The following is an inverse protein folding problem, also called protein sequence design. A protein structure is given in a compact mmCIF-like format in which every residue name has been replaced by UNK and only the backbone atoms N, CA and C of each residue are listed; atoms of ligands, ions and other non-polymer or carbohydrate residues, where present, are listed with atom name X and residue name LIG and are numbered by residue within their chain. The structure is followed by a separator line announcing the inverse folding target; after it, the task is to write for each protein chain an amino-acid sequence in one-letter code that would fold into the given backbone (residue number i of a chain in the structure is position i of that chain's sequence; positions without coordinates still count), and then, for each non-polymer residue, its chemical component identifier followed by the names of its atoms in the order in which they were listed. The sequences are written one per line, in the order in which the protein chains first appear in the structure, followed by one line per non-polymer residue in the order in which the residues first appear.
data_IF_424068822448
#
_entry.id   IF_424068822448
#
_cell.length_a   1.000
_cell.length_b   1.000
_cell.length_c   1.000
_cell.angle_alpha   90.00
_cell.angle_beta   90.00
_cell.angle_gamma   90.00
#
_symmetry.space_group_name_H-M   'P 1'
#
loop_
_entity.id
_entity.type
_entity.pdbx_description
1 polymer ?
#
# COMPACT_ATOMS: atom_id res chain seq x y z
N UNK A 1 -18.53 -9.39 7.42
CA UNK A 1 -17.24 -8.90 6.32
C UNK A 1 -16.29 -9.89 6.91
N UNK A 2 -15.24 -10.38 5.72
CA UNK A 2 -14.46 -11.42 5.99
C UNK A 2 -12.93 -11.01 6.84
N UNK A 3 -13.00 -12.09 7.97
CA UNK A 3 -11.48 -10.41 8.79
C UNK A 3 -10.41 -11.08 8.11
N UNK A 4 -9.35 -9.50 8.14
CA UNK A 4 -8.20 -9.86 7.56
C UNK A 4 -7.07 -9.89 8.56
N UNK A 5 -5.78 -9.72 8.77
CA UNK A 5 -4.92 -9.83 9.41
C UNK A 5 -3.49 -9.00 8.60
N UNK A 6 -2.97 -8.37 8.70
CA UNK A 6 -1.56 -7.76 8.63
C UNK A 6 -0.26 -9.04 9.01
N UNK A 7 0.07 -9.57 7.58
CA UNK A 7 1.27 -10.67 8.16
C UNK A 7 2.52 -10.24 8.20
N UNK A 8 3.90 -10.18 8.65
CA UNK A 8 4.94 -9.69 7.96
C UNK A 8 5.86 -10.78 7.54
N UNK A 9 6.10 -10.74 6.36
CA UNK A 9 7.20 -11.61 5.82
C UNK A 9 7.76 -11.67 6.27
N UNK A 10 8.32 -13.26 6.30
CA UNK A 10 9.77 -14.05 6.27
C UNK A 10 10.24 -13.80 5.08
N UNK A 11 12.17 -14.41 5.35
CA UNK A 11 12.03 -14.33 3.61
C UNK A 11 11.64 -15.32 2.68
N UNK A 12 11.66 -16.41 3.46
CA UNK A 12 10.69 -17.70 2.86
C UNK A 12 9.74 -17.46 1.62
N UNK A 13 8.86 -16.31 2.34
CA UNK A 13 7.35 -15.46 2.42
C UNK A 13 7.50 -15.16 0.87
N UNK A 14 8.64 -14.78 0.05
CA UNK A 14 9.21 -13.38 -0.62
C UNK A 14 8.41 -13.56 -1.82
N UNK A 15 8.30 -15.43 -2.26
CA UNK A 15 7.60 -15.47 -3.77
C UNK A 15 6.56 -15.12 -4.09
N UNK A 16 5.88 -14.84 -3.12
CA UNK A 16 4.49 -13.89 -2.99
C UNK A 16 4.27 -12.13 -4.02
N UNK A 17 5.58 -11.91 -2.91
CA UNK A 17 5.94 -10.47 -3.35
C UNK A 17 6.58 -10.45 -5.06
N UNK A 18 7.25 -11.46 -5.31
CA UNK A 18 8.05 -12.04 -6.78
C UNK A 18 6.38 -12.19 -7.38
N UNK A 19 5.58 -12.85 -6.66
CA UNK A 19 4.07 -13.70 -7.68
C UNK A 19 3.13 -11.97 -8.45
N UNK A 20 3.25 -11.23 -7.35
CA UNK A 20 2.36 -9.85 -7.74
C UNK A 20 3.41 -8.81 -8.14
N UNK A 21 4.31 -8.61 -8.53
CA UNK A 21 5.23 -8.04 -9.36
C UNK A 21 5.10 -8.55 -10.50
N UNK A 22 5.17 -9.86 -10.75
CA UNK A 22 5.43 -10.27 -12.02
C UNK A 22 4.19 -10.18 -12.91
N UNK A 23 3.20 -10.03 -11.82
CA UNK A 23 1.32 -10.37 -12.56
C UNK A 23 1.41 -8.93 -13.30
N UNK A 24 1.44 -8.69 -15.09
CA UNK A 24 0.55 -7.99 -15.41
C UNK A 24 -0.88 -7.33 -14.75
N UNK A 25 -1.83 -8.29 -14.50
CA UNK A 25 -2.83 -7.56 -14.05
C UNK A 25 -2.80 -6.90 -12.75
N UNK A 26 -1.92 -7.72 -12.04
CA UNK A 26 -1.94 -6.93 -10.42
C UNK A 26 -1.03 -5.86 -10.71
N UNK A 27 0.06 -5.33 -11.31
CA UNK A 27 1.01 -4.33 -11.50
C UNK A 27 0.10 -3.28 -13.03
N UNK A 28 -1.10 -3.61 -13.16
CA UNK A 28 -1.96 -2.97 -14.26
C UNK A 28 -1.56 -1.45 -14.10
N UNK A 29 -1.76 -0.83 -12.71
CA UNK A 29 -1.73 0.88 -11.78
C UNK A 29 -0.10 1.52 -11.92
N UNK A 30 0.72 0.49 -12.73
CA UNK A 30 1.78 0.56 -12.40
C UNK A 30 2.51 0.84 -13.69
N UNK A 31 1.80 0.27 -15.13
CA UNK A 31 2.14 0.27 -16.63
C UNK A 31 2.44 1.87 -16.83
N UNK A 32 2.98 2.21 -17.71
CA UNK A 32 3.28 3.62 -18.76
C UNK A 32 4.21 4.95 -18.19
N UNK A 33 4.81 4.89 -16.83
CA UNK A 33 5.45 5.51 -16.51
C UNK A 33 7.23 5.52 -17.03
N UNK A 34 7.33 6.61 -16.99
CA UNK A 34 8.54 6.77 -17.48
C UNK A 34 9.76 7.27 -16.85
N UNK A 35 10.46 5.99 -16.31
CA UNK A 35 10.92 5.71 -15.26
C UNK A 35 12.26 5.02 -15.82
N UNK A 36 13.34 5.26 -14.98
CA UNK A 36 14.48 4.62 -15.19
C UNK A 36 14.48 3.52 -13.68
N UNK A 37 13.89 2.54 -13.92
CA UNK A 37 14.36 1.30 -12.94
C UNK A 37 14.22 -0.32 -13.21
N UNK A 38 15.55 -0.72 -12.63
CA UNK A 38 15.74 -1.82 -12.97
C UNK A 38 15.02 -2.70 -12.77
N UNK A 39 14.79 -3.51 -14.19
CA UNK A 39 13.71 -4.72 -14.21
C UNK A 39 12.09 -4.24 -14.02
N UNK A 40 12.22 -2.97 -14.58
CA UNK A 40 10.56 -2.03 -14.63
C UNK A 40 10.70 -2.78 -16.15
N UNK A 41 8.95 -2.85 -16.68
CA UNK A 41 7.94 -3.31 -17.81
C UNK A 41 7.51 -2.29 -18.08
N UNK A 42 7.68 -1.01 -18.73
CA UNK A 42 6.78 -0.18 -19.21
C UNK A 42 5.33 -0.50 -19.76
N UNK A 43 5.23 -1.41 -20.34
CA UNK A 43 4.04 -1.75 -21.48
C UNK A 43 2.92 -2.46 -20.11
N UNK A 44 3.97 -3.17 -19.44
CA UNK A 44 2.54 -4.06 -17.88
C UNK A 44 2.85 -3.40 -16.74
N UNK A 45 3.52 -2.72 -16.17
CA UNK A 45 4.13 -2.02 -14.76
C UNK A 45 4.85 -2.85 -14.28
N UNK A 46 4.85 -4.30 -14.58
CA UNK A 46 5.71 -5.29 -13.81
C UNK A 46 7.08 -4.91 -13.33
N UNK A 47 7.65 -5.45 -12.38
CA UNK A 47 9.31 -5.49 -11.86
C UNK A 47 9.71 -6.84 -11.54
N UNK A 48 10.58 -7.14 -12.31
CA UNK A 48 11.32 -8.25 -12.33
C UNK A 48 12.32 -8.35 -10.57
N UNK A 49 12.40 -8.97 -10.25
CA UNK A 49 12.75 -9.31 -8.49
C UNK A 49 13.30 -10.27 -8.21
N UNK A 50 14.84 -10.60 -9.02
CA UNK A 50 15.51 -11.56 -8.76
C UNK A 50 16.18 -11.93 -7.52
N UNK A 51 15.66 -12.93 -7.14
CA UNK A 51 16.57 -13.64 -5.95
C UNK A 51 17.38 -13.18 -5.22
N UNK A 52 18.63 -12.85 -5.94
CA UNK A 52 19.70 -11.41 -4.93
C UNK A 52 19.05 -10.38 -4.50
N UNK A 53 17.84 -9.83 -4.93
CA UNK A 53 17.51 -8.60 -4.89
C UNK A 53 16.72 -8.63 -3.21
N UNK A 54 16.26 -10.18 -3.44
CA UNK A 54 14.85 -9.90 -1.90
C UNK A 54 15.55 -9.69 -0.63
N UNK A 55 16.83 -10.29 -0.57
CA UNK A 55 17.56 -10.01 0.87
C UNK A 55 17.74 -8.55 1.05
N UNK A 56 18.19 -7.74 0.11
CA UNK A 56 18.28 -6.33 0.20
C UNK A 56 17.18 -5.44 0.24
N UNK A 57 15.89 -5.94 -0.71
CA UNK A 57 14.39 -5.62 -0.05
C UNK A 57 13.83 -5.96 1.12
N UNK A 58 14.62 -7.13 1.51
CA UNK A 58 13.97 -7.47 2.94
C UNK A 58 14.61 -6.09 4.14
N UNK A 59 15.73 -6.69 4.30
CA UNK A 59 16.69 -5.48 4.76
C UNK A 59 16.19 -4.04 5.02
N UNK A 60 15.33 -3.54 3.64
CA UNK A 60 15.20 -2.11 3.66
C UNK A 60 13.87 -2.24 3.93
N UNK A 61 12.93 -2.95 3.96
CA UNK A 61 11.54 -2.50 4.56
C UNK A 61 11.10 -3.80 5.73
N UNK A 62 11.69 -4.59 6.20
CA UNK A 62 11.22 -5.35 7.17
C UNK A 62 11.83 -4.69 8.56
N UNK A 63 11.55 -4.76 9.53
CA UNK A 63 12.50 -4.52 10.93
C UNK A 63 12.65 -2.97 11.24
N UNK A 64 12.25 -2.14 10.18
CA UNK A 64 12.97 -0.65 9.93
C UNK A 64 11.88 0.70 10.64
N UNK A 65 10.45 -0.23 11.42
CA UNK A 65 9.17 0.70 11.56
C UNK A 65 10.42 2.22 12.95
N UNK A 66 9.60 3.33 12.96
CA UNK A 66 8.56 4.03 12.05
C UNK A 66 8.94 4.21 10.53
N UNK A 67 10.32 4.36 10.24
CA UNK A 67 10.67 4.75 8.86
C UNK A 67 9.88 4.06 7.77
N UNK A 68 9.98 2.76 7.94
CA UNK A 68 9.36 1.90 6.80
C UNK A 68 8.27 0.38 7.64
N UNK A 69 7.58 0.26 6.73
CA UNK A 69 6.46 -0.45 6.76
C UNK A 69 6.14 -1.79 6.61
N UNK A 70 5.99 -2.64 6.37
CA UNK A 70 5.39 -3.79 4.72
C UNK A 70 4.73 -5.00 5.62
N UNK A 71 3.45 -5.61 4.96
CA UNK A 71 3.21 -6.60 5.21
C UNK A 71 2.32 -7.17 3.68
N UNK A 72 1.99 -8.57 4.39
CA UNK A 72 0.69 -9.20 3.66
C UNK A 72 -0.33 -8.73 4.01
N UNK A 73 -1.76 -8.59 3.11
CA UNK A 73 -2.87 -8.56 3.35
C UNK A 73 -3.31 -10.28 3.55
N UNK A 74 -3.54 -10.81 4.84
CA UNK A 74 -3.90 -11.93 5.05
C UNK A 74 -5.26 -12.30 5.46
N UNK A 75 -6.41 -13.03 4.47
CA UNK A 75 -7.28 -13.28 5.07
C UNK A 75 -7.52 -14.50 5.85
N UNK A 76 -8.31 -14.26 7.11
CA UNK A 76 -8.48 -15.34 8.09
C UNK A 76 -8.94 -16.77 8.14
N UNK A 77 -9.71 -16.90 6.49
CA UNK A 77 -10.75 -17.64 6.47
C UNK A 77 -9.89 -18.96 6.23
N UNK A 78 -9.02 -18.66 5.21
CA UNK A 78 -8.37 -19.75 4.55
C UNK A 78 -6.34 -19.29 4.37
N UNK A 79 -6.32 -18.41 5.01
CA UNK A 79 -4.54 -18.36 5.40
C UNK A 79 -3.87 -17.22 4.19
N UNK A 80 -5.20 -17.21 3.02
CA UNK A 80 -4.30 -16.64 1.55
C UNK A 80 -3.86 -15.33 1.88
N UNK A 81 -2.57 -15.15 1.20
CA UNK A 81 -2.28 -14.01 1.28
C UNK A 81 -2.82 -13.41 -0.37
N UNK A 82 -3.47 -11.93 -0.17
CA UNK A 82 -5.07 -11.20 -0.98
C UNK A 82 -3.69 -9.87 -1.53
N UNK A 83 -2.75 -9.53 -1.20
CA UNK A 83 -2.23 -8.16 -1.63
C UNK A 83 -1.34 -7.79 -0.35
N UNK A 84 -0.46 -6.26 -0.05
CA UNK A 84 0.13 -6.00 0.75
C UNK A 84 -0.24 -4.76 1.15
N UNK A 85 0.32 -4.06 1.88
CA UNK A 85 0.41 -2.63 2.59
C UNK A 85 1.53 -1.88 2.87
N UNK A 86 2.11 -0.84 2.69
CA UNK A 86 3.00 -0.16 3.24
C UNK A 86 3.06 0.98 3.51
N UNK A 87 4.17 1.42 4.37
CA UNK A 87 4.47 2.75 4.07
C UNK A 87 5.67 3.02 4.34
N UNK A 88 6.19 4.69 4.23
CA UNK A 88 7.50 4.97 4.23
C UNK A 88 7.88 6.15 4.50
N UNK A 89 9.06 6.63 5.31
CA UNK A 89 9.09 7.98 5.91
C UNK A 89 9.71 8.53 4.53
N UNK A 90 9.46 9.97 4.04
CA UNK A 90 10.16 10.75 2.96
C UNK A 90 10.74 11.61 3.30
N UNK A 91 11.53 12.15 3.86
CA UNK A 91 12.51 12.62 4.56
C UNK A 91 12.40 14.31 3.98
N UNK A 92 12.35 14.26 2.51
CA UNK A 92 12.01 15.63 1.76
C UNK A 92 10.63 16.47 2.10
N UNK A 93 9.97 15.41 2.07
CA UNK A 93 9.07 16.10 2.63
C UNK A 93 8.50 15.98 4.16
N UNK A 94 8.71 15.72 4.58
CA UNK A 94 8.33 15.67 6.46
C UNK A 94 7.40 14.75 6.72
N UNK A 95 7.05 13.34 6.01
CA UNK A 95 5.79 12.83 5.96
C UNK A 95 5.93 11.16 5.57
N UNK A 96 4.88 10.51 5.84
CA UNK A 96 5.15 9.44 5.55
C UNK A 96 4.18 9.09 4.62
N UNK A 97 4.46 8.68 3.39
CA UNK A 97 3.87 8.20 1.74
C UNK A 97 3.46 6.48 2.44
N UNK A 98 2.18 6.49 2.01
CA UNK A 98 1.75 4.36 1.29
C UNK A 98 1.62 3.82 0.36
N UNK A 99 1.52 2.75 0.37
CA UNK A 99 1.12 1.95 -0.46
C UNK A 99 0.27 0.64 -0.30
N UNK A 100 -0.73 0.45 -1.45
CA UNK A 100 -1.58 -0.61 -0.90
C UNK A 100 -1.76 -1.44 -2.43
N UNK A 101 -1.40 -2.68 -2.58
CA UNK A 101 -1.46 -3.67 -4.00
C UNK A 101 -2.55 -4.87 -3.66
N UNK A 102 -3.39 -4.65 -3.94
CA UNK A 102 -4.52 -6.04 -4.12
C UNK A 102 -3.52 -6.58 -5.28
N UNK A 103 -3.74 -8.01 -4.89
CA UNK A 103 -3.81 -9.14 -5.58
C UNK A 103 -4.51 -9.50 -6.76
N UNK A 104 -4.49 -9.17 -8.70
CA UNK A 104 -5.69 -9.24 -9.04
C UNK A 104 -6.89 -10.01 -8.83
N UNK A 105 -6.74 -11.37 -8.71
CA UNK A 105 -7.75 -12.04 -8.51
C UNK A 105 -9.19 -11.80 -7.19
N UNK A 106 -8.22 -10.88 -6.38
CA UNK A 106 -8.68 -10.23 -4.87
C UNK A 106 -9.42 -9.21 -5.36
N UNK A 107 -9.04 -8.21 -6.32
CA UNK A 107 -9.93 -7.16 -6.43
C UNK A 107 -11.57 -7.18 -6.57
N UNK A 108 -11.70 -6.17 -6.67
CA UNK A 108 -13.18 -5.57 -6.57
C UNK A 108 -14.33 -6.73 -5.15
N UNK A 109 -13.24 -7.65 -4.59
CA UNK A 109 -14.27 -8.03 -3.23
C UNK A 109 -14.38 -6.80 -2.09
N UNK A 110 -13.98 -6.02 -2.03
CA UNK A 110 -14.30 -5.25 -0.58
C UNK A 110 -13.07 -4.95 0.26
N UNK A 111 -12.05 -5.50 -0.15
CA UNK A 111 -10.71 -5.83 0.91
C UNK A 111 -9.78 -4.57 1.33
N UNK A 112 -9.84 -3.67 0.13
CA UNK A 112 -8.76 -2.95 0.33
C UNK A 112 -8.97 -1.80 1.55
N UNK A 113 -10.60 -1.73 1.60
CA UNK A 113 -11.05 -0.58 2.26
C UNK A 113 -10.50 -1.06 4.12
N UNK A 114 -10.89 -2.54 4.71
CA UNK A 114 -10.66 -2.53 5.67
C UNK A 114 -8.87 -3.30 5.67
N UNK A 115 -8.18 -3.51 4.78
CA UNK A 115 -6.58 -3.56 4.52
C UNK A 115 -6.47 -1.92 5.25
N UNK A 116 -5.94 -1.29 4.18
CA UNK A 116 -6.38 0.18 4.83
C UNK A 116 -6.56 0.53 6.32
N UNK A 117 -7.56 0.28 6.62
CA UNK A 117 -7.49 0.76 8.28
C UNK A 117 -6.76 -0.14 9.23
N UNK A 118 -6.69 -1.53 8.83
CA UNK A 118 -5.69 -2.44 9.77
C UNK A 118 -4.08 -1.47 9.55
N UNK A 119 -3.75 -1.16 8.40
CA UNK A 119 -2.79 -0.33 7.75
C UNK A 119 -2.61 0.87 8.96
N UNK A 120 -3.86 1.69 8.98
CA UNK A 120 -3.79 2.93 9.63
C UNK A 120 -3.59 2.61 11.32
N UNK A 121 -4.37 1.90 11.33
CA UNK A 121 -3.96 1.52 12.81
C UNK A 121 -2.59 1.00 13.01
N UNK A 122 -2.30 0.27 12.68
CA UNK A 122 -0.66 0.06 12.79
C UNK A 122 0.55 1.00 13.08
N UNK A 123 0.18 2.23 12.01
CA UNK A 123 0.93 3.14 11.63
C UNK A 123 0.42 4.04 12.96
N UNK A 124 -0.91 4.57 13.35
CA UNK A 124 -1.00 5.47 14.34
C UNK A 124 -0.77 4.77 15.90
N UNK A 125 -1.59 3.63 15.84
CA UNK A 125 -1.17 3.18 17.37
C UNK A 125 0.19 2.63 17.85
N UNK A 126 0.40 1.91 16.79
CA UNK A 126 1.47 1.01 17.52
C UNK A 126 2.98 2.19 17.14
N UNK A 127 2.98 2.22 15.82
CA UNK A 127 4.31 3.16 15.45
C UNK A 127 4.42 4.60 15.43
N UNK A 128 2.90 5.34 16.11
CA UNK A 128 2.93 6.30 16.71
C UNK A 128 2.97 7.92 15.25
N UNK A 129 3.13 7.22 14.07
CA UNK A 129 2.95 8.11 13.19
C UNK A 129 1.64 9.46 13.50
N UNK A 130 1.91 10.51 13.37
CA UNK A 130 0.60 11.52 13.04
C UNK A 130 0.02 11.60 11.86
N UNK A 131 0.71 11.65 10.64
CA UNK A 131 -0.28 11.58 9.50
C UNK A 131 0.55 10.72 8.53
N UNK A 132 -0.55 10.26 7.11
CA UNK A 132 -0.16 9.42 6.68
C UNK A 132 -0.62 9.92 4.79
N UNK A 133 0.48 10.20 3.96
CA UNK A 133 -0.04 10.41 2.24
C UNK A 133 -0.08 9.52 1.34
N UNK A 134 -0.71 9.81 0.47
CA UNK A 134 -0.72 9.09 -1.03
C UNK A 134 -0.79 9.92 -2.05
N UNK A 135 -0.61 9.82 -3.02
CA UNK A 135 -0.59 10.78 -4.12
C UNK A 135 -0.95 10.00 -5.27
N UNK A 136 -1.74 10.26 -6.20
CA UNK A 136 -2.26 9.74 -7.29
C UNK A 136 -2.15 10.77 -8.80
N UNK A 137 -1.53 10.27 -9.49
CA UNK A 137 -1.34 10.99 -11.13
C UNK A 137 -3.06 11.03 -11.62
N UNK A 138 -3.36 12.42 -11.46
CA UNK A 138 -5.00 12.94 -11.75
C UNK A 138 -5.44 12.56 -13.38
N UNK A 139 -4.01 12.59 -14.13
CA UNK A 139 -4.43 12.02 -15.66
C UNK A 139 -5.00 10.48 -15.68
N UNK A 140 -4.66 9.54 -14.82
CA UNK A 140 -5.08 7.93 -15.11
C UNK A 140 -6.38 7.74 -14.56
N UNK A 141 -7.09 8.38 -14.11
CA UNK A 141 -8.40 8.55 -13.71
C UNK A 141 -8.88 6.99 -12.79
N UNK A 142 -8.09 6.94 -11.91
CA UNK A 142 -7.98 5.97 -10.94
C UNK A 142 -9.21 6.48 -9.79
N UNK A 143 -10.62 6.71 -10.32
CA UNK A 143 -11.38 6.65 -9.32
C UNK A 143 -11.72 5.79 -8.35
N UNK A 144 -11.49 4.76 -8.47
CA UNK A 144 -11.69 3.42 -7.80
C UNK A 144 -10.66 3.78 -6.12
N UNK A 145 -9.38 3.90 -7.10
CA UNK A 145 -8.76 4.12 -5.73
C UNK A 145 -9.05 5.54 -5.06
N UNK A 146 -9.29 5.80 -5.30
CA UNK A 146 -9.56 7.24 -4.72
C UNK A 146 -10.05 7.37 -3.42
N UNK A 147 -11.45 6.78 -4.14
CA UNK A 147 -13.14 5.91 -3.42
C UNK A 147 -12.47 5.81 -2.23
N UNK A 148 -11.65 4.83 -2.38
CA UNK A 148 -11.33 4.07 -1.49
C UNK A 148 -10.40 4.21 -0.41
N UNK A 149 -9.23 5.25 -0.21
CA UNK A 149 -8.57 5.78 0.76
C UNK A 149 -9.80 7.11 0.92
N UNK A 150 -10.96 7.50 0.41
CA UNK A 150 -12.10 8.41 1.16
C UNK A 150 -12.49 7.46 2.25
N UNK A 151 -13.19 6.47 1.62
CA UNK A 151 -13.92 5.42 2.12
C UNK A 151 -12.87 4.98 3.16
N UNK A 152 -11.89 4.75 3.16
CA UNK A 152 -10.57 4.19 4.55
C UNK A 152 -10.60 5.85 5.64
N UNK A 153 -11.04 6.77 4.92
CA UNK A 153 -10.84 8.53 6.01
C UNK A 153 -10.03 9.26 5.19
N UNK A 154 -9.40 8.85 4.45
CA UNK A 154 -8.37 10.06 3.49
C UNK A 154 -9.46 11.04 3.55
N UNK A 155 -9.00 12.04 2.77
CA UNK A 155 -8.99 13.47 2.64
C UNK A 155 -8.21 13.72 1.58
N UNK A 156 -8.81 14.87 0.55
CA UNK A 156 -8.45 15.36 -0.52
C UNK A 156 -7.94 16.84 -0.43
N UNK A 157 -6.55 16.67 -0.25
CA UNK A 157 -5.78 18.18 -0.35
C UNK A 157 -5.86 18.98 -1.72
N UNK A 158 -6.33 18.26 -2.91
CA UNK A 158 -6.31 19.01 -4.23
C UNK A 158 -5.22 18.31 -5.34
N UNK A 159 -4.89 18.91 -5.98
CA UNK A 159 -4.37 19.03 -7.59
C UNK A 159 -3.54 19.64 -7.58
N UNK A 160 -1.74 19.46 -7.40
CA UNK A 160 -0.78 19.75 -7.77
C UNK A 160 0.16 19.20 -8.99
N UNK A 161 0.66 20.09 -9.58
CA UNK A 161 1.79 19.65 -10.61
C UNK A 161 1.18 17.94 -11.12
N UNK A 162 -0.13 17.93 -11.18
CA UNK A 162 -1.20 16.71 -12.13
C UNK A 162 -1.10 15.70 -10.77
N UNK A 163 -0.73 15.56 -9.64
CA UNK A 163 -0.88 14.60 -8.70
C UNK A 163 -2.50 15.24 -8.06
N UNK A 164 -3.19 14.18 -7.47
CA UNK A 164 -4.34 14.40 -6.74
C UNK A 164 -3.43 14.17 -5.50
N UNK A 165 -3.58 14.94 -4.09
CA UNK A 165 -2.80 14.43 -2.80
C UNK A 165 -3.93 14.37 -2.06
N UNK A 166 -3.61 13.22 -1.37
CA UNK A 166 -4.57 12.79 -0.28
C UNK A 166 -3.72 12.75 0.98
N UNK A 167 -4.49 12.71 2.14
CA UNK A 167 -3.77 12.69 3.36
C UNK A 167 -5.00 12.17 4.51
N UNK A 168 -4.30 11.68 5.80
CA UNK A 168 -5.03 11.24 6.85
C UNK A 168 -4.21 11.21 8.18
N UNK A 169 -4.71 12.01 8.86
CA UNK A 169 -3.92 12.36 10.57
C UNK A 169 -4.65 11.41 11.40
N UNK A 170 -3.73 11.03 12.23
CA UNK A 170 -4.05 10.14 13.38
C UNK A 170 -5.62 10.41 14.53
N UNK A 171 -5.27 11.96 14.20
CA UNK A 171 -7.08 12.68 15.02
C UNK A 171 -7.83 12.50 14.36
N UNK A 172 -7.86 12.92 12.91
CA UNK A 172 -9.03 11.94 12.18
C UNK A 172 -9.33 11.11 11.90
N UNK A 173 -8.35 10.07 12.01
CA UNK A 173 -8.42 8.28 12.14
C UNK A 173 -9.18 8.26 13.20
N UNK A 174 -8.83 8.58 14.45
CA UNK A 174 -8.89 8.05 15.64
C UNK A 174 -10.21 8.79 15.72
N UNK A 175 -10.44 9.79 15.92
CA UNK A 175 -12.22 10.69 16.24
C UNK A 175 -13.07 9.92 14.88
N UNK A 176 -12.78 9.12 14.22
CA UNK A 176 -13.84 8.42 13.38
C UNK A 176 -14.32 6.89 13.90
N UNK A 177 -13.13 6.31 14.23
CA UNK A 177 -13.00 5.17 15.03
C UNK A 177 -14.15 5.22 15.85
N UNK A 178 -14.23 5.94 16.53
CA UNK A 178 -15.23 6.28 17.82
C UNK A 178 -16.44 6.64 17.59
N UNK A 179 -16.96 7.16 16.62
CA UNK A 179 -18.34 7.20 16.31
C UNK A 179 -18.98 6.05 15.74
N UNK A 180 -17.78 4.91 15.44
CA UNK A 180 -18.68 3.53 14.33
C UNK A 180 -18.39 2.50 15.73
N UNK A 181 -18.28 2.91 16.91
CA UNK A 181 -18.34 1.59 18.01
C UNK A 181 -19.49 1.92 18.83
#
# INVERSE_FOLDING_TARGET
MEKLELYIPKPEDLWFYQKMTSDPETMSYNAGWDVDYAGYHRDTGCIDCPDEALADWYDRWIGNEPDRFYAYIKRSLDGAWIGDVCFHYTPEKDWWDMGIVMYAPFRGKGYAVPALRLMLDHAFRVCGISRIHNDFEAARNEHAAWETHRKAGFRDLGVENGFLHMMITKEEYLGTAQNEA
#
